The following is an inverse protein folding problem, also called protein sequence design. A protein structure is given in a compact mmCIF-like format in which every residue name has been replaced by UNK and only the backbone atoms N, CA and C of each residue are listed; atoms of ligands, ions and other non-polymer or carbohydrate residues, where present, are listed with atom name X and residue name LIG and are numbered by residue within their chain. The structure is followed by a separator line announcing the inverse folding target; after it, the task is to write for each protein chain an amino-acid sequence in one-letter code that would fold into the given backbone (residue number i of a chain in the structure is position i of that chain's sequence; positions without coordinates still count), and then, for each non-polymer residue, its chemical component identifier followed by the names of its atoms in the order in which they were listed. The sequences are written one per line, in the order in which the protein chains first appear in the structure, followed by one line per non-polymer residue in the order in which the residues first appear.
data_IF_826257378218
#
_entry.id   IF_826257378218
#
_cell.length_a   1.000
_cell.length_b   1.000
_cell.length_c   1.000
_cell.angle_alpha   90.00
_cell.angle_beta   90.00
_cell.angle_gamma   90.00
#
_symmetry.space_group_name_H-M   'P 1'
#
loop_
_entity.id
_entity.type
_entity.pdbx_description
1 polymer ?
#
# COMPACT_ATOMS: atom_id res chain seq x y z
N UNK A 1 -5.94 -22.84 -15.74
CA UNK A 1 -4.70 -23.33 -16.02
C UNK A 1 -3.64 -22.24 -14.53
N UNK A 2 -3.79 -23.07 -13.69
CA UNK A 2 -3.15 -22.06 -12.44
C UNK A 2 -2.07 -21.32 -12.66
N UNK A 3 -1.68 -20.18 -12.54
CA UNK A 3 -0.16 -19.05 -12.31
C UNK A 3 0.12 -19.39 -11.44
N UNK A 4 -0.39 -19.89 -10.33
CA UNK A 4 0.07 -20.34 -9.06
C UNK A 4 0.94 -21.51 -9.17
N UNK A 5 0.70 -22.66 -10.35
CA UNK A 5 1.09 -23.84 -10.36
C UNK A 5 2.74 -23.83 -11.39
N UNK A 6 2.22 -23.24 -12.22
CA UNK A 6 3.59 -22.08 -13.45
C UNK A 6 4.63 -21.36 -12.19
N UNK A 7 4.00 -20.51 -11.37
CA UNK A 7 5.30 -20.08 -10.45
C UNK A 7 6.65 -21.30 -9.70
N UNK A 8 5.32 -22.26 -9.10
CA UNK A 8 6.37 -23.82 -8.48
C UNK A 8 6.73 -24.17 -9.47
N UNK A 9 6.83 -24.29 -11.03
CA UNK A 9 7.32 -25.07 -11.60
C UNK A 9 8.56 -24.38 -12.54
N UNK A 10 8.33 -23.16 -12.69
CA UNK A 10 9.86 -22.33 -13.05
C UNK A 10 10.77 -22.38 -12.26
N UNK A 11 10.92 -22.55 -11.19
CA UNK A 11 11.66 -22.24 -9.85
C UNK A 11 12.61 -23.55 -9.63
N UNK A 12 11.73 -24.08 -10.23
CA UNK A 12 12.83 -25.71 -10.50
C UNK A 12 14.07 -25.62 -11.50
N UNK A 13 12.96 -24.85 -12.52
CA UNK A 13 14.09 -24.76 -13.78
C UNK A 13 15.30 -23.62 -14.34
N UNK A 14 15.27 -22.95 -13.17
CA UNK A 14 16.33 -21.42 -12.93
C UNK A 14 17.81 -21.93 -12.38
N UNK A 15 17.86 -23.22 -11.80
CA UNK A 15 19.24 -23.30 -11.23
C UNK A 15 20.59 -23.02 -11.46
N UNK A 16 20.73 -22.60 -12.65
CA UNK A 16 21.95 -22.85 -13.39
C UNK A 16 21.92 -21.26 -14.28
N UNK A 17 20.83 -20.77 -14.43
CA UNK A 17 21.58 -19.15 -15.37
C UNK A 17 21.73 -18.26 -14.79
N UNK A 18 22.51 -17.48 -14.47
CA UNK A 18 23.32 -16.20 -13.68
C UNK A 18 21.98 -15.32 -13.83
N UNK A 19 22.41 -13.99 -13.38
CA UNK A 19 21.77 -13.07 -12.96
C UNK A 19 21.15 -12.44 -14.13
N UNK A 20 21.55 -11.98 -15.50
CA UNK A 20 21.24 -11.66 -16.36
C UNK A 20 19.94 -12.53 -16.56
N UNK A 21 19.86 -14.12 -17.26
CA UNK A 21 18.56 -14.57 -17.40
C UNK A 21 17.74 -14.39 -16.34
N UNK A 22 17.54 -14.33 -15.02
CA UNK A 22 16.84 -13.91 -13.78
C UNK A 22 15.69 -12.33 -14.37
N UNK A 23 16.63 -11.95 -14.88
CA UNK A 23 16.29 -10.37 -14.99
C UNK A 23 15.41 -10.41 -16.84
N UNK A 24 15.85 -11.00 -17.78
CA UNK A 24 14.86 -11.79 -18.84
C UNK A 24 13.40 -12.11 -18.56
N UNK A 25 13.73 -13.63 -18.00
CA UNK A 25 13.11 -14.18 -17.37
C UNK A 25 11.55 -13.55 -16.62
N UNK A 26 12.21 -12.37 -15.87
CA UNK A 26 11.40 -11.44 -14.87
C UNK A 26 10.79 -10.32 -16.14
N UNK A 27 11.50 -9.76 -16.93
CA UNK A 27 11.17 -8.92 -17.95
C UNK A 27 9.89 -9.31 -19.03
N UNK A 28 10.52 -10.90 -19.29
CA UNK A 28 9.16 -11.62 -20.33
C UNK A 28 7.73 -11.95 -19.61
N UNK A 29 7.74 -12.37 -18.57
CA UNK A 29 7.05 -12.39 -17.68
C UNK A 29 6.01 -11.09 -16.94
N UNK A 30 6.69 -10.44 -17.20
CA UNK A 30 6.12 -8.98 -17.06
C UNK A 30 5.01 -8.49 -18.09
N UNK A 31 5.90 -8.87 -19.28
CA UNK A 31 4.99 -8.30 -20.77
C UNK A 31 3.89 -9.37 -20.91
N UNK A 32 4.16 -10.35 -20.47
CA UNK A 32 3.26 -11.59 -20.77
C UNK A 32 1.44 -11.49 -19.56
N UNK A 33 1.87 -11.76 -18.69
CA UNK A 33 1.23 -11.99 -16.92
C UNK A 33 0.40 -10.77 -16.50
N UNK A 34 -0.70 -10.46 -16.71
CA UNK A 34 -1.68 -9.23 -16.28
C UNK A 34 -1.51 -9.37 -15.14
N UNK A 35 -1.13 -10.40 -14.16
CA UNK A 35 -1.29 -11.40 -13.12
C UNK A 35 -0.37 -10.48 -12.27
N UNK A 36 1.07 -10.84 -13.33
CA UNK A 36 2.05 -10.36 -12.69
C UNK A 36 2.53 -8.97 -12.50
N UNK A 37 1.60 -8.46 -13.68
CA UNK A 37 2.17 -7.00 -13.34
C UNK A 37 1.01 -6.08 -11.91
N UNK A 38 -0.05 -7.13 -12.48
CA UNK A 38 -0.93 -6.29 -10.82
C UNK A 38 -0.15 -7.07 -9.63
N UNK A 39 0.42 -7.64 -9.38
CA UNK A 39 1.52 -8.48 -8.51
C UNK A 39 2.46 -7.36 -7.79
N UNK A 40 3.80 -7.40 -9.45
CA UNK A 40 4.49 -5.77 -9.33
C UNK A 40 4.16 -4.83 -8.81
N UNK A 41 2.86 -4.08 -9.50
CA UNK A 41 2.60 -2.63 -8.78
C UNK A 41 2.26 -2.66 -7.81
N UNK A 42 1.44 -3.88 -6.89
CA UNK A 42 0.85 -3.83 -5.27
C UNK A 42 2.09 -4.15 -4.64
N UNK A 43 3.86 -4.74 -4.68
CA UNK A 43 4.79 -4.98 -4.17
C UNK A 43 5.54 -3.28 -4.28
N UNK A 44 5.31 -2.59 -5.76
CA UNK A 44 5.95 -1.60 -5.27
C UNK A 44 5.22 0.22 -4.72
N UNK A 45 3.97 -0.54 -5.20
CA UNK A 45 2.97 0.64 -4.21
C UNK A 45 3.63 0.35 -2.85
N UNK A 46 3.52 -0.67 -1.96
CA UNK A 46 3.66 -1.05 -1.15
C UNK A 46 4.96 -0.98 -0.79
N UNK A 47 6.03 -0.71 -1.45
CA UNK A 47 7.51 -0.35 -0.88
C UNK A 47 7.37 1.07 -1.01
N UNK A 48 6.89 1.62 -1.60
CA UNK A 48 7.19 3.08 -1.91
C UNK A 48 6.35 3.14 -0.57
N UNK A 49 5.46 3.03 0.44
CA UNK A 49 4.76 3.29 1.45
C UNK A 49 5.81 2.47 2.55
N UNK A 50 6.49 1.65 2.76
CA UNK A 50 6.82 1.40 3.36
C UNK A 50 8.29 2.22 3.46
N UNK A 51 9.24 2.61 2.27
CA UNK A 51 10.53 3.55 2.03
C UNK A 51 10.00 4.96 2.83
N UNK A 52 8.76 5.71 2.39
CA UNK A 52 8.76 6.94 2.90
C UNK A 52 8.93 6.73 4.46
N UNK A 53 7.80 5.82 4.99
CA UNK A 53 7.65 5.48 6.67
C UNK A 53 8.60 4.97 6.96
N UNK A 54 10.12 4.46 6.16
CA UNK A 54 10.70 3.71 7.55
C UNK A 54 12.12 4.60 7.12
N UNK A 55 12.17 5.57 6.21
CA UNK A 55 13.42 6.11 5.85
C UNK A 55 13.40 7.79 6.03
N UNK A 56 12.24 8.68 6.37
CA UNK A 56 12.03 9.64 6.40
C UNK A 56 11.99 10.63 7.46
N UNK A 57 12.26 9.39 8.50
CA UNK A 57 12.17 9.33 10.13
C UNK A 57 13.15 10.11 10.63
N UNK A 58 13.09 11.08 11.66
CA UNK A 58 13.88 11.16 13.12
C UNK A 58 14.16 10.20 14.01
N UNK A 59 14.83 9.24 14.25
CA UNK A 59 15.40 8.29 14.83
C UNK A 59 15.62 8.90 16.12
N UNK A 60 15.16 8.54 17.19
CA UNK A 60 15.26 8.98 18.96
C UNK A 60 13.92 9.50 19.54
N UNK A 61 12.74 9.11 18.78
CA UNK A 61 11.50 10.08 19.76
C UNK A 61 11.28 9.04 20.46
N UNK A 62 10.39 9.39 21.53
CA UNK A 62 9.43 8.40 22.65
C UNK A 62 7.93 7.43 22.05
N UNK A 63 8.31 6.29 21.61
CA UNK A 63 7.32 6.13 20.52
C UNK A 63 5.93 5.98 21.19
N UNK A 64 5.57 6.33 22.19
CA UNK A 64 4.13 6.55 22.92
C UNK A 64 3.86 8.12 22.85
N UNK A 65 4.83 8.95 22.93
CA UNK A 65 4.82 10.23 23.56
C UNK A 65 4.05 11.01 22.66
N UNK A 66 3.39 10.94 21.49
CA UNK A 66 2.76 11.60 20.23
C UNK A 66 1.19 10.83 19.78
N UNK A 67 0.56 10.39 20.53
CA UNK A 67 -0.52 9.06 20.03
C UNK A 67 -1.56 9.68 19.35
N UNK A 68 -2.11 10.72 20.27
CA UNK A 68 -3.03 11.19 19.56
C UNK A 68 -2.47 12.46 19.12
N UNK A 69 -0.99 12.73 18.37
CA UNK A 69 -0.71 14.14 17.54
C UNK A 69 -1.12 13.67 16.14
N UNK A 70 -0.90 14.55 14.81
CA UNK A 70 -1.02 14.47 13.71
C UNK A 70 -2.33 14.20 13.08
N UNK A 71 -3.11 15.17 14.29
CA UNK A 71 -4.79 15.01 13.74
C UNK A 71 -5.15 16.52 12.13
N UNK A 72 -3.82 17.77 12.05
CA UNK A 72 -3.87 18.71 11.79
C UNK A 72 -3.01 18.88 10.50
N UNK A 73 -3.04 19.65 9.70
CA UNK A 73 -2.15 20.21 8.46
C UNK A 73 -0.79 21.33 9.38
N UNK A 74 -1.33 21.33 10.51
CA UNK A 74 -0.66 22.69 10.98
C UNK A 74 -0.04 22.20 12.84
N UNK A 75 0.97 22.23 12.95
CA UNK A 75 1.44 22.07 14.38
C UNK A 75 2.06 23.18 14.83
N UNK A 76 2.26 23.61 16.05
CA UNK A 76 3.01 24.64 16.56
C UNK A 76 4.03 23.67 17.55
N UNK A 77 5.23 23.69 16.89
CA UNK A 77 6.75 23.39 17.55
C UNK A 77 7.50 24.86 18.01
N UNK A 78 7.65 25.14 18.72
CA UNK A 78 8.43 26.22 19.78
C UNK A 78 7.41 27.58 19.19
N UNK A 79 6.37 27.57 18.95
CA UNK A 79 5.93 28.88 18.62
C UNK A 79 5.58 29.44 17.74
N UNK A 80 6.11 28.41 16.55
CA UNK A 80 5.73 28.64 15.11
C UNK A 80 5.23 27.82 14.16
N UNK A 81 4.08 27.85 13.50
CA UNK A 81 3.15 26.94 12.90
C UNK A 81 3.93 26.43 11.86
N UNK A 82 3.96 25.07 11.63
CA UNK A 82 4.93 24.05 10.43
C UNK A 82 3.37 23.08 10.11
N UNK A 83 4.11 23.40 8.78
CA UNK A 83 2.73 22.50 7.85
C UNK A 83 3.24 21.26 7.99
N UNK A 84 2.58 20.23 8.40
CA UNK A 84 2.54 19.03 8.25
C UNK A 84 1.74 18.65 7.19
N UNK A 85 2.77 17.63 6.13
CA UNK A 85 2.44 16.92 5.29
C UNK A 85 2.31 15.66 5.11
N UNK A 86 2.24 15.24 6.58
CA UNK A 86 2.47 13.83 6.88
C UNK A 86 1.07 13.01 6.40
N UNK A 87 -0.57 13.70 7.18
CA UNK A 87 -1.76 13.10 6.45
C UNK A 87 -2.40 13.18 5.20
N UNK A 88 -1.73 14.32 4.70
CA UNK A 88 -1.82 14.55 3.23
C UNK A 88 -1.24 12.98 2.59
N UNK A 89 0.39 12.94 2.79
CA UNK A 89 1.15 11.90 2.36
C UNK A 89 0.07 9.99 2.52
N UNK A 90 -0.26 10.62 3.82
CA UNK A 90 -0.88 8.98 4.65
C UNK A 90 -2.08 9.07 3.12
N UNK A 91 -2.88 9.72 3.25
CA UNK A 91 -3.94 9.74 2.31
C UNK A 91 -3.47 9.31 0.81
N UNK A 92 -2.56 9.99 0.07
CA UNK A 92 -2.27 10.07 -1.07
C UNK A 92 -1.80 8.18 -1.55
N UNK A 93 -0.84 7.53 -0.53
CA UNK A 93 -0.24 6.98 -0.61
C UNK A 93 -0.82 5.59 -0.74
N UNK A 94 -1.70 5.21 0.63
CA UNK A 94 -2.90 4.48 0.69
C UNK A 94 -3.95 4.33 -0.59
N UNK A 95 -4.09 5.50 -1.28
CA UNK A 95 -5.23 5.62 -1.84
C UNK A 95 -4.82 4.55 -3.58
N UNK A 96 -3.68 4.53 -3.73
CA UNK A 96 -2.96 3.62 -5.43
C UNK A 96 -2.93 2.68 -4.52
N UNK A 97 -2.44 2.28 -3.41
CA UNK A 97 -2.10 0.91 -2.77
C UNK A 97 -3.67 0.33 -3.11
N UNK A 98 -5.19 0.28 -2.14
CA UNK A 98 -6.09 0.30 -1.85
C UNK A 98 -6.69 0.17 -3.52
N UNK A 99 -6.56 0.75 -4.56
CA UNK A 99 -6.82 0.52 -5.93
C UNK A 99 -6.42 -0.86 -6.34
N UNK A 100 -4.86 -0.74 -6.37
CA UNK A 100 -4.52 -1.97 -6.89
C UNK A 100 -4.21 -3.28 -6.38
N UNK A 101 -4.62 -3.29 -4.84
CA UNK A 101 -5.28 -4.13 -4.18
C UNK A 101 -6.41 -4.50 -4.67
N UNK A 102 -7.50 -4.20 -4.78
CA UNK A 102 -8.89 -4.54 -4.99
C UNK A 102 -8.90 -5.00 -6.45
N UNK A 103 -7.99 -4.11 -7.41
CA UNK A 103 -7.79 -4.84 -8.89
C UNK A 103 -6.81 -6.35 -8.83
N UNK A 104 -6.02 -6.53 -7.87
CA UNK A 104 -5.48 -7.41 -7.57
C UNK A 104 -6.69 -8.92 -7.30
N UNK A 105 -7.08 -8.45 -6.51
CA UNK A 105 -8.10 -9.50 -6.00
C UNK A 105 -9.75 -9.45 -6.37
N UNK A 106 -10.18 -8.74 -7.57
CA UNK A 106 -11.24 -8.08 -7.70
C UNK A 106 -12.18 -9.52 -8.18
N UNK A 107 -11.82 -10.72 -8.69
CA UNK A 107 -12.67 -12.01 -8.40
C UNK A 107 -12.99 -12.39 -6.92
N UNK A 108 -12.22 -11.95 -6.06
CA UNK A 108 -12.57 -12.27 -4.84
C UNK A 108 -13.74 -11.02 -4.34
N UNK A 109 -13.28 -10.14 -4.18
CA UNK A 109 -14.62 -8.96 -3.73
C UNK A 109 -15.80 -8.64 -4.30
N UNK A 110 -15.73 -9.10 -5.74
CA UNK A 110 -17.73 -9.07 -6.20
C UNK A 110 -17.43 -7.51 -6.51
N UNK A 111 -18.99 -7.49 -7.17
CA UNK A 111 -19.19 -6.15 -7.91
C UNK A 111 -20.42 -4.79 -6.82
N UNK A 112 -20.54 -4.81 -5.85
CA UNK A 112 -20.88 -4.23 -4.89
C UNK A 112 -20.26 -2.85 -4.58
N UNK A 113 -20.74 -1.79 -4.69
CA UNK A 113 -19.68 -0.65 -3.86
C UNK A 113 -19.90 -0.72 -2.76
N UNK A 114 -20.60 -1.01 -2.01
CA UNK A 114 -20.50 -0.92 -0.20
C UNK A 114 -19.49 -2.23 -0.18
N UNK A 115 -19.32 -3.20 -0.69
CA UNK A 115 -18.59 -4.40 -0.15
C UNK A 115 -16.85 -3.85 -0.98
N UNK A 116 -17.24 -3.33 -1.77
CA UNK A 116 -15.45 -2.63 -2.20
C UNK A 116 -15.23 -1.53 -1.69
N UNK A 117 -16.29 -0.78 -0.86
CA UNK A 117 -15.73 0.60 0.20
C UNK A 117 -15.69 -0.39 0.93
N UNK A 118 -16.15 -1.21 2.10
CA UNK A 118 -15.66 -1.75 3.32
C UNK A 118 -14.67 -2.87 3.14
N UNK A 119 -14.25 -3.69 1.90
CA UNK A 119 -13.15 -4.20 1.99
C UNK A 119 -11.97 -3.22 1.48
N UNK A 120 -12.22 -2.39 0.87
CA UNK A 120 -11.07 -1.11 1.23
C UNK A 120 -10.57 -0.78 2.27
N UNK A 121 -11.47 -0.10 3.11
CA UNK A 121 -11.60 0.54 4.27
C UNK A 121 -10.91 -0.19 5.50
N UNK A 122 -11.79 -1.64 5.16
CA UNK A 122 -10.30 -2.76 6.11
C UNK A 122 -9.25 -3.25 5.95
N UNK A 123 -8.79 -3.57 4.92
CA UNK A 123 -7.66 -3.92 3.99
C UNK A 123 -6.86 -2.76 3.87
N UNK A 124 -6.96 -0.71 4.03
CA UNK A 124 -6.54 -0.22 4.84
C UNK A 124 -5.74 0.17 5.70
N UNK A 125 -7.16 -0.31 6.85
CA UNK A 125 -7.06 -0.45 8.67
C UNK A 125 -5.99 -1.11 9.04
N UNK A 126 -6.08 -2.59 8.35
CA UNK A 126 -5.13 -3.30 8.96
C UNK A 126 -3.86 -3.46 8.26
N UNK A 127 -3.57 -3.03 7.25
CA UNK A 127 -2.46 -2.79 6.82
C UNK A 127 -1.64 -1.28 7.83
N UNK A 128 -2.18 -0.43 7.84
CA UNK A 128 -1.97 0.83 8.91
C UNK A 128 -1.58 0.34 10.09
N UNK A 129 -1.97 -0.59 10.62
CA UNK A 129 -1.81 -0.76 11.93
C UNK A 129 -0.75 -2.00 11.99
N UNK A 130 -0.48 -2.40 10.94
CA UNK A 130 0.61 -3.44 10.51
C UNK A 130 1.77 -2.75 10.34
N UNK A 131 1.80 -1.21 9.85
CA UNK A 131 2.73 -0.38 9.95
C UNK A 131 3.53 0.12 11.05
N UNK A 132 2.12 0.40 11.92
CA UNK A 132 2.50 0.96 13.06
C UNK A 132 3.01 -0.02 13.97
N UNK A 133 2.39 -1.32 14.06
CA UNK A 133 3.30 -1.97 14.64
C UNK A 133 4.96 -2.20 14.29
N UNK A 134 5.10 -2.25 12.91
CA UNK A 134 6.35 -2.73 12.27
C UNK A 134 7.08 -1.63 12.85
N UNK A 135 6.62 0.23 12.56
CA UNK A 135 7.69 1.17 13.86
C UNK A 135 8.09 0.98 14.76
N UNK A 136 7.09 0.66 15.48
CA UNK A 136 7.07 0.50 17.02
C UNK A 136 7.84 -1.04 17.08
N UNK A 137 8.06 -1.92 16.76
CA UNK A 137 9.14 -2.93 16.48
C UNK A 137 10.48 -2.51 16.28
N UNK A 138 10.82 -2.15 15.34
CA UNK A 138 12.14 -1.75 15.39
C UNK A 138 12.47 -0.21 15.05
N UNK A 139 11.73 0.54 16.63
CA UNK A 139 11.62 1.57 17.11
C UNK A 139 12.18 2.62 16.10
N UNK A 140 11.44 3.00 14.95
CA UNK A 140 11.57 4.28 14.09
C UNK A 140 10.71 5.22 14.23
N UNK A 141 9.75 4.85 14.64
CA UNK A 141 8.02 6.30 14.83
C UNK A 141 7.82 5.96 16.24
N UNK A 142 6.69 7.30 16.31
CA UNK A 142 5.66 7.21 16.90
C UNK A 142 4.39 6.62 16.46
N UNK A 143 3.82 5.59 17.22
CA UNK A 143 2.00 5.23 17.14
C UNK A 143 1.36 5.69 16.95
N UNK A 144 0.92 6.20 15.80
CA UNK A 144 0.34 7.48 15.56
C UNK A 144 -1.56 7.02 15.28
N UNK A 145 -2.85 7.24 16.21
CA UNK A 145 -3.94 7.28 15.60
C UNK A 145 -4.56 7.81 14.70
N UNK A 146 -4.11 9.04 14.80
CA UNK A 146 -4.29 9.63 13.09
C UNK A 146 -3.92 9.46 12.07
N UNK A 147 -2.33 8.82 12.01
CA UNK A 147 -1.78 7.87 10.63
C UNK A 147 -3.35 6.51 9.97
N UNK A 148 -3.58 5.78 11.58
CA UNK A 148 -4.45 4.79 10.71
C UNK A 148 -5.83 5.49 10.30
N UNK A 149 -6.11 6.62 10.76
CA UNK A 149 -7.23 7.15 10.47
C UNK A 149 -7.34 7.71 9.02
N UNK A 150 -6.41 8.22 8.70
CA UNK A 150 -5.88 8.83 7.28
C UNK A 150 -6.06 7.94 6.38
N UNK A 151 -4.91 7.20 6.32
CA UNK A 151 -4.32 5.58 5.79
C UNK A 151 -6.29 5.33 5.64
N UNK A 152 -6.94 5.22 6.65
CA UNK A 152 -8.40 4.50 6.35
C UNK A 152 -9.24 5.12 5.21
N UNK A 153 -9.25 6.60 5.53
CA UNK A 153 -9.81 7.35 4.95
C UNK A 153 -9.00 7.32 2.81
N UNK A 154 -7.91 7.19 2.78
CA UNK A 154 -7.41 7.20 1.56
C UNK A 154 -7.87 5.80 1.25
N UNK A 155 -7.89 4.66 1.75
CA UNK A 155 -8.14 3.25 1.86
C UNK A 155 -9.68 3.42 0.83
N UNK A 156 -10.52 3.75 1.47
CA UNK A 156 -12.07 4.15 1.19
C UNK A 156 -12.31 5.08 -0.55
N UNK A 157 -10.84 6.16 -0.53
CA UNK A 157 -10.94 6.80 -1.76
C UNK A 157 -10.80 6.19 -2.65
N UNK A 158 -9.62 5.39 -2.36
CA UNK A 158 -8.65 4.31 -3.52
C UNK A 158 -9.74 3.19 -3.84
N UNK A 159 -10.87 2.99 -2.99
CA UNK A 159 -12.26 1.93 -3.55
C UNK A 159 -12.67 2.51 -4.05
N UNK A 160 -13.24 3.53 -3.78
CA UNK A 160 -14.16 4.31 -4.58
C UNK A 160 -13.61 4.55 -6.17
N UNK A 161 -12.37 4.76 -6.44
CA UNK A 161 -11.79 5.24 -7.50
C UNK A 161 -12.13 4.21 -8.10
N UNK A 162 -11.40 2.78 -8.01
CA UNK A 162 -11.32 1.56 -8.48
C UNK A 162 -12.85 1.54 -8.71
N UNK A 163 -13.44 1.47 -8.25
CA UNK A 163 -15.19 1.44 -8.57
C UNK A 163 -16.06 1.96 -9.74
N UNK A 164 -15.54 3.45 -9.61
CA UNK A 164 -15.48 4.63 -11.07
C UNK A 164 -14.81 4.17 -12.17
N UNK A 165 -13.54 3.64 -12.08
CA UNK A 165 -12.64 3.53 -13.18
C UNK A 165 -13.68 1.68 -13.74
N UNK A 166 -13.98 1.34 -12.44
CA UNK A 166 -14.29 -0.33 -13.25
C UNK A 166 -15.73 -0.11 -13.73
N UNK A 167 -15.99 0.90 -13.58
CA UNK A 167 -17.58 1.32 -14.09
C UNK A 167 -17.63 1.97 -15.22
N UNK A 168 -16.59 2.70 -15.54
CA UNK A 168 -16.04 3.81 -16.65
C UNK A 168 -16.13 2.45 -17.93
N UNK A 169 -15.23 1.51 -17.36
CA UNK A 169 -14.57 0.40 -18.39
C UNK A 169 -16.51 -0.82 -19.14
N UNK A 170 -16.37 -0.65 -18.28
CA UNK A 170 -17.76 -1.54 -18.37
C UNK A 170 -19.12 -0.69 -19.66
N UNK A 171 -18.93 0.31 -19.61
CA UNK A 171 -19.54 1.35 -20.44
C UNK A 171 -19.28 1.69 -21.89
N UNK A 172 -17.31 0.83 -21.82
CA UNK A 172 -16.78 1.63 -23.01
C UNK A 172 -17.25 -0.21 -23.76
#
# INVERSE_FOLDING_TARGET
MDDKKYLLQTCKHCGNKGWKSAIVTWYQKFKESVFFRKLFFLAFVTSLILFRTLLNRQLWMNPLSDVMGGWGIWETVNGEQKLTTECIENVIMTMPFSAVVLWTFEEKIGNGWKKILWQSGKIAFIFSISIEMLQLWLRLGTFQVSDIFYNTVGGMIGGLMYYVVMRARKRL
#
